data_IF_408166312909
#
_entry.id   IF_408166312909
#
_cell.length_a   1.000
_cell.length_b   1.000
_cell.length_c   1.000
_cell.angle_alpha   90.00
_cell.angle_beta   90.00
_cell.angle_gamma   90.00
#
_symmetry.space_group_name_H-M   'P 1'
#
loop_
_entity.id
_entity.type
_entity.pdbx_description
1 polymer ?
#
# COMPACT_ATOMS: atom_id res chain seq x y z
N UNK A 1 -23.03 0.60 -14.34
CA UNK A 1 -22.78 1.81 -13.31
C UNK A 1 -21.41 2.12 -13.29
N UNK A 2 -21.37 3.82 -13.30
CA UNK A 2 -20.43 4.72 -13.73
C UNK A 2 -19.39 4.32 -12.06
N UNK A 3 -18.14 4.17 -12.57
CA UNK A 3 -16.99 3.81 -11.89
C UNK A 3 -16.88 5.31 -10.81
N UNK A 4 -16.41 5.18 -9.77
CA UNK A 4 -15.97 6.57 -9.15
C UNK A 4 -14.56 6.96 -9.87
N UNK A 5 -14.73 8.23 -10.30
CA UNK A 5 -13.61 8.87 -11.15
C UNK A 5 -13.01 9.16 -9.55
N UNK A 6 -11.44 8.78 -9.92
CA UNK A 6 -10.08 9.03 -8.96
C UNK A 6 -9.92 10.70 -8.88
N UNK A 7 -10.32 11.08 -7.72
CA UNK A 7 -9.82 12.88 -7.72
C UNK A 7 -9.78 12.99 -6.31
N UNK A 8 -8.78 14.08 -6.40
CA UNK A 8 -8.25 15.04 -5.20
C UNK A 8 -9.08 16.35 -5.23
N UNK A 9 -9.74 16.56 -3.67
CA UNK A 9 -10.48 17.86 -3.60
C UNK A 9 -9.72 18.36 -2.50
N UNK A 10 -8.89 19.61 -2.66
CA UNK A 10 -9.08 20.47 -1.39
C UNK A 10 -10.19 21.11 -0.53
N UNK A 11 -9.91 21.19 0.53
CA UNK A 11 -11.19 21.15 1.86
C UNK A 11 -10.75 21.95 2.76
N UNK A 12 -9.64 22.47 2.62
CA UNK A 12 -9.02 24.05 3.36
C UNK A 12 -7.51 24.03 3.75
N UNK A 13 -6.90 25.22 3.71
CA UNK A 13 -5.86 25.76 3.46
C UNK A 13 -5.84 26.81 4.63
N UNK A 14 -4.44 26.39 5.19
CA UNK A 14 -4.14 27.37 6.37
C UNK A 14 -2.62 27.76 5.80
N UNK A 15 -2.16 28.78 5.27
CA UNK A 15 -1.01 29.60 4.50
C UNK A 15 -0.17 27.69 3.82
N UNK A 16 0.55 27.09 4.18
CA UNK A 16 1.26 26.12 3.20
C UNK A 16 0.22 24.70 3.86
N UNK A 17 -0.51 24.58 4.94
CA UNK A 17 -0.78 23.70 5.58
C UNK A 17 -2.41 23.32 4.60
N UNK A 18 -2.46 21.83 4.35
CA UNK A 18 -3.65 21.61 3.47
C UNK A 18 -4.67 20.59 4.42
N UNK A 19 -5.78 21.16 3.96
CA UNK A 19 -7.16 19.35 4.47
C UNK A 19 -7.68 19.10 3.03
N UNK A 20 -7.39 17.76 2.87
CA UNK A 20 -8.28 17.52 1.43
C UNK A 20 -8.95 16.28 1.74
N UNK A 21 -9.55 15.08 0.25
CA UNK A 21 -9.72 13.93 0.40
C UNK A 21 -9.30 13.62 -1.12
N UNK A 22 -8.93 12.74 -0.66
CA UNK A 22 -8.94 11.37 -2.05
C UNK A 22 -10.13 10.57 -2.40
N UNK A 23 -10.48 10.91 -3.42
CA UNK A 23 -11.65 10.01 -3.78
C UNK A 23 -11.29 8.75 -4.68
N UNK A 24 -11.53 7.65 -4.06
CA UNK A 24 -11.09 5.90 -5.11
C UNK A 24 -12.79 5.19 -4.66
N UNK A 25 -12.01 4.03 -5.91
CA UNK A 25 -13.29 3.09 -5.72
C UNK A 25 -13.38 2.29 -4.54
N UNK A 26 -12.31 2.27 -3.90
CA UNK A 26 -12.39 1.42 -2.09
C UNK A 26 -12.91 2.36 -1.36
N UNK A 27 -13.39 3.93 -1.57
CA UNK A 27 -13.85 4.69 -0.20
C UNK A 27 -12.86 6.06 -0.11
N UNK A 28 -12.80 7.07 0.66
CA UNK A 28 -12.38 8.19 0.84
C UNK A 28 -11.33 8.33 2.00
N UNK A 29 -9.94 8.76 1.28
CA UNK A 29 -8.59 8.44 2.16
C UNK A 29 -8.61 10.66 2.20
N UNK A 30 -8.85 10.93 3.70
CA UNK A 30 -8.63 12.00 4.37
C UNK A 30 -7.02 12.40 4.15
N UNK A 31 -6.85 13.77 3.87
CA UNK A 31 -5.39 13.94 4.14
C UNK A 31 -5.08 15.36 5.13
N UNK A 32 -4.05 15.24 5.45
CA UNK A 32 -2.84 14.50 5.29
C UNK A 32 -3.46 13.37 6.16
N UNK A 33 -2.59 11.83 5.64
CA UNK A 33 -2.98 10.71 5.91
C UNK A 33 -1.69 10.12 6.34
N UNK A 34 -1.32 9.18 7.49
CA UNK A 34 -0.37 8.06 7.55
C UNK A 34 -1.28 6.67 7.19
N UNK A 35 -0.16 6.48 6.32
CA UNK A 35 -0.23 5.15 5.93
C UNK A 35 0.57 3.99 6.28
N UNK A 36 -0.10 2.93 7.40
CA UNK A 36 0.48 1.93 7.96
C UNK A 36 1.12 0.87 6.87
N UNK A 37 1.82 0.19 6.85
CA UNK A 37 2.79 -0.76 6.09
C UNK A 37 2.62 -2.05 5.97
N UNK A 38 2.04 -2.89 4.87
CA UNK A 38 1.50 -4.18 5.04
C UNK A 38 3.21 -4.58 4.00
N UNK A 39 4.10 -4.68 5.10
CA UNK A 39 4.90 -5.64 3.98
C UNK A 39 4.60 -6.76 3.21
N UNK A 40 4.38 -7.70 3.69
CA UNK A 40 4.05 -8.98 3.09
C UNK A 40 2.65 -9.29 3.40
N UNK A 41 1.53 -8.46 2.85
CA UNK A 41 0.51 -8.66 2.84
C UNK A 41 -0.12 -8.17 4.43
N UNK A 42 0.62 -8.06 5.36
CA UNK A 42 0.03 -7.73 6.63
C UNK A 42 1.17 -6.64 7.24
N UNK A 43 0.47 -5.94 8.22
CA UNK A 43 0.60 -4.97 8.77
C UNK A 43 1.68 -5.95 10.52
N UNK A 44 2.37 -5.64 10.86
CA UNK A 44 2.88 -6.20 11.89
C UNK A 44 2.96 -6.37 12.92
N UNK A 45 2.01 -7.21 13.32
CA UNK A 45 1.74 -7.58 14.93
C UNK A 45 0.06 -6.60 15.00
N UNK A 46 -0.47 -6.08 13.60
CA UNK A 46 -2.04 -5.78 13.62
C UNK A 46 -2.86 -6.70 12.67
N UNK A 47 -4.06 -6.84 13.25
CA UNK A 47 -4.76 -7.58 12.42
C UNK A 47 -5.93 -6.06 11.35
N UNK A 48 -6.08 -6.33 10.45
CA UNK A 48 -6.69 -5.46 9.83
C UNK A 48 -8.17 -4.82 10.36
N UNK A 49 -8.80 -5.42 11.53
CA UNK A 49 -9.67 -4.75 12.02
C UNK A 49 -9.12 -3.71 12.96
N UNK A 50 -7.33 -4.11 13.71
CA UNK A 50 -6.93 -2.94 14.40
C UNK A 50 -6.78 -1.84 13.48
N UNK A 51 -6.00 -1.85 12.27
CA UNK A 51 -5.75 -0.81 11.90
C UNK A 51 -7.22 -0.09 11.26
N UNK A 52 -8.21 -0.50 11.03
CA UNK A 52 -9.61 0.44 10.56
C UNK A 52 -9.91 1.14 12.25
N UNK A 53 -9.33 0.47 13.29
CA UNK A 53 -9.86 0.85 14.65
C UNK A 53 -9.52 2.44 14.92
N UNK A 54 -7.68 2.12 14.24
CA UNK A 54 -7.01 3.38 14.41
C UNK A 54 -7.29 5.07 13.70
N UNK A 55 -8.14 4.31 12.65
CA UNK A 55 -9.16 5.62 11.49
C UNK A 55 -8.09 5.50 10.29
N UNK A 56 -7.18 4.83 10.08
CA UNK A 56 -6.38 4.63 9.02
C UNK A 56 -7.48 4.57 7.54
N UNK A 57 -7.32 5.31 6.76
CA UNK A 57 -8.00 5.27 5.55
C UNK A 57 -7.54 4.45 4.36
N UNK A 58 -6.35 4.41 4.44
CA UNK A 58 -5.30 3.90 3.42
C UNK A 58 -3.70 2.95 3.85
N UNK A 59 -4.04 1.76 3.31
CA UNK A 59 -2.69 1.20 3.57
C UNK A 59 -1.62 1.36 2.58
N UNK A 60 -0.24 1.25 3.04
CA UNK A 60 0.62 1.04 1.80
C UNK A 60 1.24 -0.34 1.76
N UNK A 61 1.19 -1.21 0.54
CA UNK A 61 2.09 -2.06 0.44
C UNK A 61 3.29 -2.39 -0.20
N UNK A 62 4.42 -3.01 0.01
CA UNK A 62 5.85 -2.95 -0.95
C UNK A 62 5.30 -4.35 -2.04
N UNK A 63 5.65 -3.80 -3.23
CA UNK A 63 4.99 -4.50 -4.14
C UNK A 63 6.76 -5.16 -4.76
N UNK A 64 7.75 -4.98 -3.86
CA UNK A 64 8.82 -6.15 -4.07
C UNK A 64 8.76 -6.57 -3.06
N UNK A 65 8.30 -6.60 -1.84
CA UNK A 65 8.41 -7.97 -0.85
C UNK A 65 7.20 -8.72 -0.92
N UNK A 66 6.15 -8.03 -1.58
CA UNK A 66 5.16 -8.83 -2.09
C UNK A 66 5.46 -10.00 -3.54
N UNK A 67 6.20 -9.27 -4.09
CA UNK A 67 6.49 -10.51 -5.20
C UNK A 67 7.47 -11.39 -4.78
N UNK A 68 8.72 -11.27 -3.88
CA UNK A 68 9.08 -12.17 -3.34
C UNK A 68 8.21 -13.16 -2.28
N UNK A 69 7.54 -12.85 -1.36
CA UNK A 69 6.59 -13.38 -0.77
C UNK A 69 5.67 -12.56 -0.38
N UNK A 70 4.21 -12.97 -0.57
CA UNK A 70 4.00 -14.41 -0.75
C UNK A 70 4.27 -14.90 -2.33
N UNK A 71 4.44 -14.16 -3.16
CA UNK A 71 4.67 -14.04 -4.51
C UNK A 71 3.44 -14.03 -5.30
N UNK A 72 3.65 -13.49 -6.94
CA UNK A 72 2.56 -13.14 -7.55
C UNK A 72 1.30 -14.13 -7.70
N UNK A 73 1.67 -15.30 -7.57
CA UNK A 73 0.84 -16.75 -8.14
C UNK A 73 -0.15 -16.61 -6.80
N UNK A 74 0.37 -16.67 -5.53
CA UNK A 74 -0.74 -16.84 -4.57
C UNK A 74 -1.40 -15.86 -4.41
N UNK A 75 -1.33 -14.53 -4.88
CA UNK A 75 -1.99 -13.24 -4.55
C UNK A 75 -2.88 -13.37 -5.57
N UNK A 76 -2.57 -13.75 -6.68
CA UNK A 76 -3.24 -13.43 -8.10
C UNK A 76 -4.64 -14.50 -8.34
N UNK A 77 -4.15 -16.00 -7.20
CA UNK A 77 -5.06 -17.13 -6.98
C UNK A 77 -5.57 -16.58 -5.81
N UNK A 78 -6.21 -15.94 -4.86
CA UNK A 78 -6.51 -15.55 -3.91
C UNK A 78 -7.70 -14.50 -4.39
N UNK A 79 -7.68 -14.32 -5.71
CA UNK A 79 -8.56 -13.00 -6.33
C UNK A 79 -7.97 -11.60 -6.64
N UNK A 80 -6.64 -11.30 -6.27
CA UNK A 80 -6.17 -10.11 -6.04
C UNK A 80 -5.71 -9.90 -4.53
N UNK A 81 -5.35 -8.69 -4.06
CA UNK A 81 -4.28 -7.84 -3.22
C UNK A 81 -5.27 -7.73 -1.94
N UNK A 82 -6.28 -7.34 -2.07
CA UNK A 82 -7.48 -6.67 -1.13
C UNK A 82 -7.85 -8.49 -0.77
N UNK A 83 -8.55 -9.47 -1.81
CA UNK A 83 -8.94 -10.36 -1.49
C UNK A 83 -8.22 -11.31 -0.76
N UNK A 84 -7.08 -10.97 -0.65
CA UNK A 84 -5.35 -12.22 -0.14
C UNK A 84 -4.77 -11.44 1.40
N UNK A 85 -5.72 -10.13 1.77
CA UNK A 85 -5.26 -9.52 2.66
C UNK A 85 -6.97 -9.68 3.34
N UNK A 86 -7.95 -9.82 3.04
CA UNK A 86 -9.00 -9.59 3.42
C UNK A 86 -9.32 -8.29 4.10
N UNK A 87 -9.01 -7.29 3.02
CA UNK A 87 -8.87 -5.71 3.66
C UNK A 87 -9.88 -5.04 2.40
N UNK A 88 -11.11 -4.18 2.89
CA UNK A 88 -11.89 -3.21 1.82
C UNK A 88 -10.98 -2.08 1.55
N UNK A 89 -10.07 -1.81 2.51
CA UNK A 89 -9.63 -0.17 2.48
C UNK A 89 -8.57 0.33 1.31
N UNK A 90 -8.46 1.08 0.53
CA UNK A 90 -7.51 1.61 -0.21
C UNK A 90 -6.52 1.15 -0.15
N UNK A 91 -5.38 0.63 -1.02
CA UNK A 91 -4.51 -0.03 -0.72
C UNK A 91 -3.65 1.24 -2.00
N UNK A 92 -2.42 1.38 -1.51
CA UNK A 92 -1.37 2.26 -1.96
C UNK A 92 0.18 0.72 -1.95
N UNK A 93 0.53 0.69 -3.51
CA UNK A 93 1.23 -0.42 -4.07
C UNK A 93 2.85 0.83 -4.79
N UNK A 94 3.81 0.65 -4.03
CA UNK A 94 4.94 1.30 -4.42
C UNK A 94 5.22 0.44 -5.77
N UNK A 95 6.13 1.21 -6.18
CA UNK A 95 6.70 0.62 -7.69
C UNK A 95 8.38 -0.76 -7.32
N UNK A 96 8.22 -0.39 -6.29
CA UNK A 96 9.25 -1.03 -5.97
C UNK A 96 10.84 -1.03 -6.55
N UNK A 97 10.69 -0.10 -7.60
CA UNK A 97 11.69 0.21 -8.31
C UNK A 97 13.37 0.20 -7.46
N UNK A 98 13.42 0.94 -6.66
CA UNK A 98 14.58 1.47 -5.67
C UNK A 98 14.92 0.08 -4.95
N UNK A 99 14.21 -0.62 -4.66
CA UNK A 99 14.29 -1.60 -2.88
C UNK A 99 15.30 -3.13 -4.62
N UNK A 100 14.20 -3.33 -5.81
CA UNK A 100 14.32 -4.36 -6.68
C UNK A 100 15.98 -3.95 -7.39
N UNK A 101 16.16 -2.51 -7.34
CA UNK A 101 18.10 -2.66 -7.72
C UNK A 101 19.02 -2.42 -6.72
N UNK A 102 18.29 -2.03 -5.61
CA UNK A 102 19.22 -2.06 -4.18
C UNK A 102 19.41 -3.53 -3.79
N UNK A 103 18.60 -4.56 -3.88
CA UNK A 103 19.01 -5.94 -3.41
C UNK A 103 19.58 -6.39 -4.86
N UNK A 104 19.03 -6.31 -5.77
CA UNK A 104 20.07 -7.15 -6.90
C UNK A 104 21.56 -6.56 -6.60
N UNK A 105 22.11 -5.57 -7.00
CA UNK A 105 23.28 -4.72 -6.80
C UNK A 105 24.21 -5.68 -5.14
N UNK A 106 23.52 -5.80 -4.15
CA UNK A 106 23.90 -6.58 -2.86
C UNK A 106 23.77 -8.01 -3.52
N UNK A 107 23.17 -8.84 -3.87
CA UNK A 107 23.10 -10.11 -4.38
C UNK A 107 24.43 -10.66 -5.01
N UNK A 108 24.46 -9.33 -6.38
CA UNK A 108 25.33 -9.22 -7.12
C UNK A 108 26.73 -9.59 -6.61
N UNK A 109 27.04 -8.57 -5.06
CA UNK A 109 28.01 -8.12 -4.00
C UNK A 109 28.68 -9.21 -3.38
N UNK A 110 27.40 -10.11 -3.24
CA UNK A 110 27.50 -11.44 -2.54
C UNK A 110 27.76 -12.70 -3.27
N UNK A 111 27.60 -12.69 -4.67
CA UNK A 111 28.29 -13.53 -4.91
C UNK A 111 29.25 -13.46 -5.73
N UNK A 112 29.66 -12.19 -5.91
CA UNK A 112 31.22 -12.10 -6.64
C UNK A 112 31.95 -12.21 -4.91
N UNK A 113 31.62 -12.42 -3.59
CA UNK A 113 32.49 -13.01 -2.73
C UNK A 113 32.70 -14.57 -2.45
N UNK A 114 31.83 -14.82 -3.11
CA UNK A 114 31.57 -16.22 -2.74
C UNK A 114 32.04 -17.36 -4.26
#
# INVERSE_FOLDING_TARGET
MALKEFAFKLLNKDSYAREGIIETHRGVIRTPAFMPVGTQATVKACTIDDIKKTGSDIILANTYHLMIRPGVERIQNAGGLHSFMNCDLPILTDSGGFQAVSYTHLRAHETAYH
#
